data_IF_973017891183
#
_entry.id   IF_973017891183
#
_cell.length_a   1.000
_cell.length_b   1.000
_cell.length_c   1.000
_cell.angle_alpha   90.00
_cell.angle_beta   90.00
_cell.angle_gamma   90.00
#
_symmetry.space_group_name_H-M   'P 1'
#
loop_
_entity.id
_entity.type
_entity.pdbx_description
1 polymer ?
#
# COMPACT_ATOMS: atom_id res chain seq x y z
N UNK A 1 0.65 13.69 -70.61
CA UNK A 1 -0.42 14.51 -69.54
C UNK A 1 -0.57 13.60 -68.94
N UNK A 2 0.00 13.67 -67.68
CA UNK A 2 -0.22 13.63 -66.21
C UNK A 2 -1.54 13.89 -64.99
N UNK A 3 -2.55 13.37 -64.82
CA UNK A 3 -2.87 13.80 -63.42
C UNK A 3 -3.75 12.74 -62.86
N UNK A 4 -3.21 11.95 -61.73
CA UNK A 4 -2.95 12.31 -60.40
C UNK A 4 -4.19 12.68 -59.60
N UNK A 5 -5.26 11.76 -59.38
CA UNK A 5 -6.26 11.92 -58.24
C UNK A 5 -5.72 11.63 -56.69
N UNK A 6 -6.10 12.73 -55.76
CA UNK A 6 -5.28 12.68 -54.44
C UNK A 6 -5.88 11.99 -53.58
N UNK A 7 -5.69 11.35 -52.95
CA UNK A 7 -5.89 10.56 -51.62
C UNK A 7 -6.64 11.40 -50.55
N UNK A 8 -7.77 11.12 -49.87
CA UNK A 8 -7.98 12.17 -49.17
C UNK A 8 -7.28 11.39 -47.74
N UNK A 9 -6.78 12.54 -46.94
CA UNK A 9 -5.97 12.42 -45.42
C UNK A 9 -7.11 12.65 -44.93
N UNK A 10 -7.39 11.67 -43.91
CA UNK A 10 -7.75 11.49 -42.60
C UNK A 10 -7.44 12.49 -41.90
N UNK A 11 -8.48 13.70 -40.96
CA UNK A 11 -8.57 15.15 -40.09
C UNK A 11 -7.56 14.41 -39.03
N UNK A 12 -6.33 15.11 -38.34
CA UNK A 12 -6.04 15.13 -37.47
C UNK A 12 -6.92 15.26 -35.94
N UNK A 13 -7.40 14.91 -35.41
CA UNK A 13 -8.07 14.94 -34.19
C UNK A 13 -7.05 16.13 -33.05
N UNK A 14 -7.15 17.26 -33.88
CA UNK A 14 -7.09 18.72 -32.85
C UNK A 14 -8.17 18.97 -31.61
N UNK A 15 -8.75 18.42 -31.06
CA UNK A 15 -9.78 19.16 -30.26
C UNK A 15 -9.82 18.29 -28.54
N UNK A 16 -8.95 19.02 -27.80
CA UNK A 16 -9.67 18.94 -26.24
C UNK A 16 -8.84 19.78 -25.52
N UNK A 17 -7.87 20.61 -25.39
CA UNK A 17 -7.60 21.39 -24.04
C UNK A 17 -8.27 22.33 -23.71
N UNK A 18 -9.54 22.22 -22.76
CA UNK A 18 -9.74 23.06 -22.23
C UNK A 18 -8.74 23.69 -21.04
N UNK A 19 -8.57 25.07 -21.02
CA UNK A 19 -7.65 25.83 -20.10
C UNK A 19 -7.70 25.79 -19.04
N UNK A 20 -6.27 25.40 -18.68
CA UNK A 20 -5.41 25.66 -17.44
C UNK A 20 -5.58 27.58 -16.67
N UNK A 21 -6.11 27.58 -16.10
CA UNK A 21 -5.77 29.39 -15.78
C UNK A 21 -4.64 29.39 -14.94
N UNK A 22 -3.66 30.71 -15.77
CA UNK A 22 -2.58 30.65 -15.53
C UNK A 22 -2.40 31.64 -14.23
N UNK A 23 -2.11 31.86 -12.73
CA UNK A 23 -1.73 32.54 -11.85
C UNK A 23 -0.08 32.82 -11.62
N UNK A 24 -0.05 33.74 -12.28
CA UNK A 24 1.24 34.43 -12.18
C UNK A 24 1.60 35.00 -11.17
N UNK A 25 1.95 35.28 -9.69
CA UNK A 25 2.21 35.83 -8.92
C UNK A 25 3.60 36.76 -9.48
N UNK A 26 3.54 37.93 -8.98
CA UNK A 26 5.20 38.66 -9.24
C UNK A 26 6.48 38.32 -8.50
N UNK A 27 6.03 37.46 -8.10
CA UNK A 27 7.34 36.33 -6.92
C UNK A 27 7.94 35.44 -7.57
N UNK A 28 6.76 34.63 -8.18
CA UNK A 28 7.45 33.00 -8.96
C UNK A 28 8.08 33.43 -9.64
N UNK A 29 9.26 32.39 -9.91
CA UNK A 29 10.26 31.74 -10.05
C UNK A 29 10.28 31.47 -11.53
N UNK A 30 8.68 30.96 -12.27
CA UNK A 30 8.21 30.18 -13.07
C UNK A 30 8.13 31.55 -14.18
N UNK A 31 8.64 31.00 -15.54
CA UNK A 31 9.10 32.30 -16.64
C UNK A 31 7.48 31.77 -17.76
N UNK A 32 7.41 30.26 -17.82
CA UNK A 32 6.41 30.04 -18.39
C UNK A 32 6.14 28.48 -18.51
N UNK A 33 5.50 28.39 -18.71
CA UNK A 33 5.20 26.19 -18.95
C UNK A 33 3.61 25.85 -19.32
N UNK A 34 4.04 25.16 -19.98
CA UNK A 34 2.32 24.54 -20.70
C UNK A 34 2.28 22.82 -20.43
N UNK A 35 1.13 22.29 -21.17
CA UNK A 35 0.81 20.86 -21.09
C UNK A 35 0.66 20.51 -22.56
N UNK A 36 1.92 19.63 -22.54
CA UNK A 36 1.22 19.21 -24.08
C UNK A 36 0.68 17.72 -24.07
N UNK A 37 0.41 17.00 -23.11
CA UNK A 37 -0.86 15.39 -23.13
C UNK A 37 -1.19 15.74 -21.72
N UNK A 38 -2.57 15.50 -21.51
CA UNK A 38 -3.04 15.11 -20.19
C UNK A 38 -3.87 13.93 -21.01
N UNK A 39 -3.74 12.22 -21.30
CA UNK A 39 -4.37 11.45 -21.55
C UNK A 39 -4.49 9.99 -21.10
N UNK A 40 -5.13 9.29 -21.09
CA UNK A 40 -5.86 8.07 -20.29
C UNK A 40 -4.71 7.29 -21.48
N UNK A 41 -4.22 5.92 -20.50
CA UNK A 41 -3.59 4.92 -21.21
C UNK A 41 -5.00 4.30 -22.60
N UNK A 42 -4.62 3.87 -23.43
CA UNK A 42 -5.35 2.86 -24.17
C UNK A 42 -6.22 1.62 -23.19
N UNK A 43 -5.57 0.99 -22.04
CA UNK A 43 -5.80 0.32 -21.35
C UNK A 43 -6.91 1.02 -20.00
N UNK A 44 -7.09 2.16 -20.26
CA UNK A 44 -7.99 2.88 -19.14
C UNK A 44 -7.04 2.67 -17.96
N UNK A 45 -5.65 2.51 -17.61
CA UNK A 45 -5.55 1.67 -16.33
C UNK A 45 -4.24 3.17 -15.62
N UNK A 46 -4.21 3.84 -16.29
CA UNK A 46 -3.31 5.16 -16.06
C UNK A 46 -3.58 6.13 -16.52
N UNK A 47 -2.74 7.46 -16.33
CA UNK A 47 -3.16 8.76 -17.16
C UNK A 47 -1.93 9.30 -17.28
N UNK A 48 -1.28 9.55 -18.62
CA UNK A 48 0.33 10.09 -18.30
C UNK A 48 0.17 11.36 -18.68
N UNK A 49 0.60 12.63 -18.16
CA UNK A 49 0.36 14.12 -17.91
C UNK A 49 2.35 14.54 -18.31
N UNK A 50 2.25 15.26 -19.51
CA UNK A 50 3.01 15.30 -19.79
C UNK A 50 3.05 17.23 -20.08
N UNK A 51 4.72 18.21 -19.77
CA UNK A 51 4.32 19.16 -20.31
C UNK A 51 5.82 19.47 -20.08
N UNK A 52 6.31 21.01 -19.54
CA UNK A 52 7.42 21.90 -19.74
C UNK A 52 7.14 22.85 -18.64
N UNK A 53 8.30 23.29 -18.36
CA UNK A 53 8.66 25.07 -17.07
C UNK A 53 9.79 25.57 -17.47
N UNK A 54 9.27 26.82 -17.71
CA UNK A 54 10.86 27.71 -18.18
C UNK A 54 10.64 28.65 -16.80
N UNK A 55 11.86 28.65 -16.07
CA UNK A 55 12.07 29.21 -15.14
C UNK A 55 12.56 30.76 -15.95
N UNK A 56 12.70 31.18 -14.84
CA UNK A 56 13.42 32.82 -15.24
C UNK A 56 14.77 33.25 -15.41
N UNK A 57 15.20 33.61 -15.55
CA UNK A 57 16.98 33.57 -15.78
C UNK A 57 17.50 34.35 -14.77
N UNK A 58 17.23 35.16 -14.18
CA UNK A 58 17.73 35.54 -12.86
C UNK A 58 17.71 34.86 -11.32
N UNK A 59 16.60 33.98 -12.15
CA UNK A 59 16.33 32.88 -10.92
C UNK A 59 16.70 31.58 -10.98
N UNK A 60 17.67 31.39 -11.77
CA UNK A 60 18.26 29.91 -12.33
C UNK A 60 19.79 30.40 -11.74
N UNK A 61 20.17 30.49 -10.72
CA UNK A 61 21.48 30.17 -10.11
C UNK A 61 21.96 28.61 -9.88
N UNK A 62 22.55 27.95 -11.03
CA UNK A 62 23.07 26.55 -11.21
C UNK A 62 22.92 25.98 -10.13
N UNK A 63 22.75 25.72 -8.91
CA UNK A 63 22.83 25.23 -7.65
C UNK A 63 21.92 23.76 -7.46
N UNK A 64 20.48 23.95 -7.56
CA UNK A 64 19.60 23.24 -7.63
C UNK A 64 19.25 22.54 -8.97
N UNK A 65 18.59 21.38 -9.03
CA UNK A 65 17.96 20.72 -10.46
C UNK A 65 16.58 21.48 -10.00
N UNK A 66 15.85 21.48 -11.05
CA UNK A 66 14.24 21.63 -10.57
C UNK A 66 12.93 20.89 -10.76
N UNK A 67 12.45 20.34 -10.19
CA UNK A 67 11.70 19.04 -9.75
C UNK A 67 10.37 19.92 -10.34
N UNK A 68 9.43 18.78 -10.88
CA UNK A 68 7.87 19.36 -10.53
C UNK A 68 7.20 18.28 -9.88
N UNK A 69 6.46 18.46 -8.64
CA UNK A 69 5.79 17.55 -8.19
C UNK A 69 4.22 17.52 -8.76
N UNK A 70 3.74 16.60 -8.93
CA UNK A 70 2.22 15.79 -8.83
C UNK A 70 1.92 15.72 -7.43
N UNK A 71 0.88 16.12 -6.98
CA UNK A 71 0.48 16.13 -5.60
C UNK A 71 -0.85 15.19 -5.78
N UNK A 72 -1.07 13.66 -5.61
CA UNK A 72 -2.09 12.95 -5.69
C UNK A 72 -3.18 13.29 -4.46
N UNK A 73 -3.07 13.71 -3.99
CA UNK A 73 -3.62 14.11 -2.68
C UNK A 73 -2.82 15.19 -1.57
N UNK A 74 -4.11 15.02 -0.50
CA UNK A 74 -3.11 15.80 0.82
C UNK A 74 -1.64 15.45 1.46
N UNK A 75 -1.76 14.38 1.02
CA UNK A 75 -0.50 13.46 1.82
C UNK A 75 0.40 12.64 0.98
N UNK A 76 0.63 12.74 0.05
CA UNK A 76 1.27 12.42 -1.16
C UNK A 76 1.62 13.12 -2.42
N UNK A 77 2.67 12.84 -3.30
CA UNK A 77 2.66 13.63 -4.23
C UNK A 77 4.32 12.72 -5.26
N UNK A 78 3.67 12.79 -6.10
CA UNK A 78 5.01 11.94 -7.58
C UNK A 78 6.15 13.10 -7.66
N UNK A 79 7.27 13.21 -7.14
CA UNK A 79 8.44 14.22 -7.73
C UNK A 79 9.10 13.71 -8.77
N UNK A 80 9.69 14.72 -10.09
CA UNK A 80 10.30 13.98 -11.30
C UNK A 80 11.07 15.25 -11.30
N UNK A 81 12.61 15.08 -11.58
CA UNK A 81 13.42 16.04 -11.99
C UNK A 81 12.81 16.92 -13.33
N UNK A 82 13.02 18.26 -13.72
CA UNK A 82 13.32 18.59 -15.12
C UNK A 82 14.46 17.77 -16.05
N UNK A 83 13.61 16.91 -16.83
CA UNK A 83 14.83 15.95 -17.42
C UNK A 83 14.85 16.06 -18.73
N UNK A 84 13.40 15.95 -19.38
CA UNK A 84 12.81 15.99 -21.05
C UNK A 84 13.81 17.29 -21.39
N UNK A 85 14.51 16.08 -22.80
CA UNK A 85 15.21 17.73 -23.60
C UNK A 85 13.74 18.20 -24.63
N UNK A 86 13.81 19.61 -24.23
CA UNK A 86 12.52 20.29 -25.08
C UNK A 86 12.94 21.80 -25.84
N UNK A 87 14.45 21.24 -27.27
CA UNK A 87 14.24 22.11 -28.23
C UNK A 87 13.46 22.73 -28.42
N UNK A 88 12.41 22.16 -29.02
CA UNK A 88 11.00 22.89 -29.32
C UNK A 88 10.58 24.61 -29.03
N UNK A 89 10.29 23.58 -27.05
CA UNK A 89 10.37 24.87 -26.56
C UNK A 89 11.05 26.25 -26.49
N UNK A 90 12.29 25.65 -26.15
CA UNK A 90 13.70 26.55 -26.55
C UNK A 90 13.62 27.44 -27.32
N UNK A 91 13.34 27.12 -28.92
CA UNK A 91 13.42 27.49 -29.92
C UNK A 91 12.16 28.64 -29.91
N UNK A 92 10.97 28.64 -29.58
CA UNK A 92 9.46 29.09 -28.80
C UNK A 92 10.07 29.85 -28.64
N UNK A 93 10.33 30.37 -27.40
CA UNK A 93 10.92 31.25 -26.29
C UNK A 93 12.03 32.16 -25.99
N UNK A 94 13.16 31.80 -27.00
CA UNK A 94 14.74 32.69 -26.46
C UNK A 94 15.11 32.36 -28.01
N UNK A 95 16.24 33.32 -28.37
CA UNK A 95 16.98 33.73 -29.32
C UNK A 95 18.06 32.86 -29.06
N UNK A 96 18.46 32.28 -29.92
CA UNK A 96 19.60 31.50 -30.14
C UNK A 96 19.90 29.90 -30.59
N UNK A 97 20.55 29.33 -30.67
CA UNK A 97 20.71 27.57 -31.03
C UNK A 97 20.34 27.24 -29.12
N UNK A 98 19.06 26.06 -30.21
CA UNK A 98 18.54 25.54 -28.33
C UNK A 98 19.31 24.20 -27.92
N UNK A 99 20.49 23.72 -28.14
CA UNK A 99 21.41 22.93 -28.50
C UNK A 99 22.16 23.48 -27.03
N UNK A 100 22.20 24.15 -26.52
CA UNK A 100 23.41 24.63 -25.04
C UNK A 100 22.53 25.25 -24.61
N UNK A 101 21.16 25.69 -24.32
CA UNK A 101 20.38 26.41 -23.87
C UNK A 101 20.41 26.19 -22.16
N UNK A 102 20.96 26.53 -21.36
CA UNK A 102 20.43 26.21 -19.51
C UNK A 102 19.21 25.10 -19.82
N UNK A 103 18.43 25.78 -19.90
CA UNK A 103 17.36 25.22 -19.75
C UNK A 103 16.24 24.28 -20.87
N UNK A 104 17.26 23.55 -21.45
CA UNK A 104 17.11 22.70 -22.69
C UNK A 104 16.17 21.56 -21.81
N UNK A 105 16.47 21.10 -21.10
CA UNK A 105 15.88 20.24 -19.85
C UNK A 105 14.78 21.47 -19.15
N UNK A 106 13.51 21.27 -19.66
CA UNK A 106 12.50 21.77 -19.11
C UNK A 106 11.21 20.87 -19.13
N UNK A 107 11.07 19.97 -19.85
CA UNK A 107 10.13 19.05 -19.79
C UNK A 107 10.18 18.17 -18.58
N UNK A 108 8.98 17.50 -18.57
CA UNK A 108 8.47 16.26 -17.29
C UNK A 108 7.43 15.40 -17.78
N UNK A 109 7.07 14.27 -17.32
CA UNK A 109 6.18 13.43 -17.73
C UNK A 109 5.62 12.87 -16.32
N UNK A 110 4.61 12.54 -16.15
CA UNK A 110 3.91 11.71 -15.01
C UNK A 110 3.29 10.84 -15.27
N UNK A 111 3.25 9.26 -14.72
CA UNK A 111 2.36 8.35 -15.16
C UNK A 111 1.60 7.91 -14.26
N UNK A 112 0.07 8.44 -13.51
CA UNK A 112 -0.69 8.51 -12.25
C UNK A 112 -1.99 7.36 -12.76
N UNK A 113 -2.09 6.76 -12.02
CA UNK A 113 -3.58 6.04 -11.51
C UNK A 113 -4.41 7.35 -12.22
N UNK A 114 -5.53 6.85 -12.59
CA UNK A 114 -6.91 7.39 -12.34
C UNK A 114 -7.32 8.08 -11.03
N UNK A 115 -7.87 9.97 -11.13
CA UNK A 115 -7.84 10.37 -9.83
C UNK A 115 -9.13 10.86 -9.94
N UNK A 116 -9.82 10.69 -8.62
CA UNK A 116 -11.38 11.03 -8.74
C UNK A 116 -10.97 13.04 -8.26
N UNK A 117 -10.09 13.16 -7.25
CA UNK A 117 -9.05 14.40 -7.27
C UNK A 117 -8.79 15.04 -8.49
N UNK A 118 -8.59 16.37 -8.89
CA UNK A 118 -7.27 16.80 -9.94
C UNK A 118 -6.34 16.68 -9.05
N UNK A 119 -5.02 16.35 -10.24
CA UNK A 119 -3.92 16.41 -9.64
C UNK A 119 -3.47 17.55 -9.85
N UNK A 120 -2.81 18.24 -8.80
CA UNK A 120 -1.90 19.38 -8.47
C UNK A 120 -0.74 19.62 -9.18
N UNK A 121 -0.12 20.25 -10.49
CA UNK A 121 1.11 20.46 -10.73
C UNK A 121 1.70 21.61 -10.08
N UNK A 122 2.57 21.63 -9.75
CA UNK A 122 3.91 22.53 -8.90
C UNK A 122 5.62 22.36 -8.86
N UNK A 123 6.01 23.33 -9.61
CA UNK A 123 7.40 23.50 -9.75
C UNK A 123 8.25 23.53 -8.47
N UNK A 124 9.09 22.67 -7.93
CA UNK A 124 10.14 23.24 -6.84
C UNK A 124 10.95 23.38 -6.99
N UNK A 125 12.25 24.49 -5.89
CA UNK A 125 13.04 25.06 -6.53
C UNK A 125 13.59 25.68 -5.06
N UNK A 126 14.84 25.81 -4.61
CA UNK A 126 15.18 26.41 -3.55
C UNK A 126 14.20 26.11 -2.68
N UNK A 127 13.70 25.07 -2.40
CA UNK A 127 13.19 24.21 -1.19
C UNK A 127 11.61 24.59 -1.32
N UNK A 128 11.65 25.69 -1.84
CA UNK A 128 9.93 26.31 -2.34
C UNK A 128 8.64 25.66 -3.38
N UNK A 129 7.51 25.41 -3.29
CA UNK A 129 6.82 24.89 -3.91
C UNK A 129 6.08 25.69 -4.64
N UNK A 130 5.66 26.01 -5.80
CA UNK A 130 5.13 27.20 -7.25
C UNK A 130 4.22 26.32 -7.75
N UNK A 131 2.77 26.54 -7.52
CA UNK A 131 1.79 25.99 -8.16
C UNK A 131 1.44 26.57 -9.81
N UNK A 132 1.60 25.58 -10.43
CA UNK A 132 1.27 25.01 -11.78
C UNK A 132 0.20 25.40 -12.59
N UNK A 133 -0.47 24.18 -12.30
CA UNK A 133 -1.42 23.61 -12.68
C UNK A 133 -2.59 22.99 -12.29
N UNK A 134 -4.01 22.84 -12.09
CA UNK A 134 -4.71 20.96 -11.70
C UNK A 134 -5.31 20.77 -13.03
N UNK A 135 -5.03 19.14 -13.25
CA UNK A 135 -5.08 18.82 -13.99
C UNK A 135 -6.39 17.74 -13.68
N UNK A 136 -7.43 16.96 -14.35
CA UNK A 136 -7.98 16.45 -14.38
C UNK A 136 -7.45 14.74 -14.76
N UNK A 137 -7.06 13.96 -13.99
CA UNK A 137 -6.75 12.58 -14.20
C UNK A 137 -7.58 12.06 -14.00
N UNK A 138 -8.84 12.09 -14.24
CA UNK A 138 -10.16 10.73 -14.29
C UNK A 138 -10.14 9.94 -14.94
N UNK A 139 -10.31 8.67 -14.74
CA UNK A 139 -10.07 7.46 -15.28
C UNK A 139 -10.96 6.21 -14.87
N UNK A 140 -12.09 5.51 -15.81
CA UNK A 140 -12.30 3.98 -15.16
C UNK A 140 -11.31 3.23 -15.26
N UNK A 141 -11.03 2.67 -13.95
CA UNK A 141 -10.28 1.31 -13.76
C UNK A 141 -10.87 0.45 -14.92
N UNK A 142 -9.95 -0.25 -15.96
CA UNK A 142 -10.58 -1.54 -16.86
C UNK A 142 -10.36 -2.53 -15.84
N UNK A 143 -10.75 -3.28 -15.85
CA UNK A 143 -10.37 -5.25 -14.91
C UNK A 143 -9.47 -5.58 -16.21
N UNK A 144 -9.29 -4.88 -17.14
CA UNK A 144 -9.44 -5.98 -18.42
C UNK A 144 -7.85 -5.80 -18.54
N UNK A 145 -6.57 -6.16 -17.88
CA UNK A 145 -5.32 -6.44 -17.93
C UNK A 145 -4.93 -6.66 -16.48
N UNK A 146 -5.26 -7.93 -16.06
CA UNK A 146 -4.81 -7.90 -14.79
C UNK A 146 -3.28 -8.70 -14.65
N UNK A 147 -2.86 -8.76 -15.77
CA UNK A 147 -1.45 -9.26 -16.05
C UNK A 147 -0.66 -8.17 -15.71
N UNK A 148 -1.22 -7.02 -16.31
CA UNK A 148 0.17 -5.66 -16.17
C UNK A 148 0.02 -5.38 -15.24
N UNK A 149 -0.53 -6.36 -14.25
CA UNK A 149 -0.41 -5.60 -12.28
C UNK A 149 1.27 -6.88 -11.93
N UNK A 150 1.34 -7.57 -13.15
CA UNK A 150 2.87 -8.34 -12.90
C UNK A 150 3.71 -7.83 -13.62
N UNK A 151 4.90 -7.83 -12.79
CA UNK A 151 6.40 -7.59 -13.40
C UNK A 151 7.19 -9.10 -13.01
N UNK A 152 7.53 -9.28 -14.46
CA UNK A 152 8.93 -10.13 -14.44
C UNK A 152 10.16 -9.87 -13.73
N UNK A 153 10.56 -10.51 -12.72
CA UNK A 153 11.69 -10.06 -12.67
C UNK A 153 12.64 -11.15 -12.60
N UNK A 154 14.21 -11.10 -12.60
CA UNK A 154 14.65 -12.57 -12.41
C UNK A 154 14.56 -13.71 -12.04
N UNK A 155 14.87 -14.46 -12.55
CA UNK A 155 15.13 -16.09 -12.02
C UNK A 155 13.38 -16.56 -12.06
N UNK A 156 12.42 -16.05 -12.86
CA UNK A 156 11.27 -16.20 -12.68
C UNK A 156 10.25 -15.51 -11.33
N UNK A 157 10.72 -14.52 -10.53
CA UNK A 157 10.22 -13.77 -9.90
C UNK A 157 9.19 -13.32 -10.15
N UNK A 158 8.00 -13.02 -9.22
CA UNK A 158 7.04 -12.13 -9.94
C UNK A 158 6.55 -10.85 -9.12
N UNK A 159 6.81 -9.59 -9.76
CA UNK A 159 6.64 -8.25 -8.48
C UNK A 159 5.38 -7.49 -8.73
N UNK A 160 4.74 -6.56 -7.79
CA UNK A 160 3.54 -5.80 -8.39
C UNK A 160 3.92 -5.08 -9.00
N UNK A 161 3.37 -4.52 -9.77
CA UNK A 161 3.07 -3.15 -10.81
C UNK A 161 1.68 -2.70 -10.81
N UNK A 162 1.75 -1.41 -11.52
CA UNK A 162 0.84 -0.44 -12.37
C UNK A 162 -0.59 -0.77 -11.01
N UNK A 163 -0.38 -0.88 -9.53
CA UNK A 163 -1.11 -0.69 -8.48
C UNK A 163 -1.72 0.55 -8.18
N UNK A 164 -3.16 0.67 -7.46
CA UNK A 164 -3.21 1.73 -7.20
C UNK A 164 -2.48 2.55 -6.08
N UNK A 165 -1.86 1.92 -5.14
CA UNK A 165 -0.70 2.92 -4.52
C UNK A 165 0.52 3.40 -5.10
N UNK A 166 0.75 3.13 -6.51
CA UNK A 166 2.25 3.48 -7.06
C UNK A 166 3.31 2.75 -6.15
N UNK A 167 3.72 1.49 -5.94
CA UNK A 167 4.60 0.99 -5.38
C UNK A 167 5.57 0.98 -5.79
N UNK A 168 5.89 0.95 -7.63
CA UNK A 168 6.95 1.29 -8.18
C UNK A 168 7.35 2.30 -8.21
N UNK A 169 6.88 3.63 -7.55
CA UNK A 169 7.12 5.15 -7.45
C UNK A 169 7.61 5.02 -5.78
N UNK A 170 6.85 4.61 -5.14
CA UNK A 170 7.78 4.14 -3.67
C UNK A 170 9.00 3.71 -3.76
N UNK A 171 9.20 2.46 -4.44
CA UNK A 171 10.30 2.04 -4.56
C UNK A 171 11.66 3.00 -5.23
N UNK A 172 11.00 3.31 -6.29
CA UNK A 172 12.29 4.14 -7.22
C UNK A 172 12.75 5.89 -6.08
N UNK A 173 11.77 6.18 -5.31
CA UNK A 173 12.00 7.15 -4.29
C UNK A 173 11.13 8.37 -5.38
N UNK A 174 10.53 7.88 -6.12
CA UNK A 174 9.69 9.22 -6.77
C UNK A 174 8.53 9.70 -5.98
N UNK A 175 7.61 8.69 -5.17
CA UNK A 175 6.21 9.07 -4.15
C UNK A 175 7.17 9.64 -3.32
N UNK A 176 6.62 10.67 -2.86
CA UNK A 176 7.18 11.04 -1.30
C UNK A 176 5.85 11.67 -0.62
N UNK A 177 6.69 11.87 0.35
CA UNK A 177 4.88 11.89 1.73
C UNK A 177 5.25 13.50 1.64
N UNK A 178 4.33 14.42 1.66
CA UNK A 178 3.99 15.66 1.78
C UNK A 178 4.27 15.79 3.07
N UNK A 179 4.38 17.65 3.79
CA UNK A 179 4.87 17.82 5.08
C UNK A 179 3.74 17.49 5.37
N UNK A 180 2.40 17.36 5.50
CA UNK A 180 1.21 17.28 5.91
C UNK A 180 0.78 15.35 6.21
N UNK A 181 1.54 14.67 4.97
CA UNK A 181 2.09 13.17 5.22
C UNK A 181 2.44 13.04 6.19
N UNK A 182 3.81 13.55 5.91
CA UNK A 182 4.50 13.47 7.41
C UNK A 182 3.94 13.79 8.82
N UNK A 183 3.29 14.64 9.23
CA UNK A 183 2.41 15.50 10.07
C UNK A 183 1.47 14.32 10.50
N UNK A 184 0.83 13.52 9.68
CA UNK A 184 -0.13 12.76 9.64
C UNK A 184 0.04 11.50 10.20
N UNK A 185 1.81 10.94 10.00
CA UNK A 185 2.10 9.89 10.45
C UNK A 185 2.89 9.99 11.63
N UNK A 186 3.19 11.20 11.99
CA UNK A 186 3.99 11.53 13.07
C UNK A 186 2.93 11.56 14.32
N UNK A 187 1.59 12.19 13.73
CA UNK A 187 0.21 12.20 14.89
C UNK A 187 -0.03 10.48 15.19
N UNK A 188 -0.06 10.39 13.93
CA UNK A 188 -0.90 8.80 14.48
C UNK A 188 -0.12 7.63 15.21
N UNK A 189 1.44 8.15 15.18
CA UNK A 189 2.48 7.22 16.33
C UNK A 189 2.39 7.32 17.50
N UNK A 190 2.13 8.94 17.65
CA UNK A 190 2.28 9.67 18.85
C UNK A 190 0.65 9.27 19.70
N UNK A 191 0.05 9.19 18.81
CA UNK A 191 -1.66 8.52 19.39
C UNK A 191 -1.85 7.28 19.21
N UNK A 192 -0.94 6.38 18.83
CA UNK A 192 -0.84 4.93 18.96
C UNK A 192 0.07 4.73 20.33
N UNK A 193 1.07 5.04 20.40
CA UNK A 193 1.73 5.30 21.87
C UNK A 193 0.86 5.39 23.24
N UNK A 194 -0.06 6.49 22.99
CA UNK A 194 -0.77 7.30 23.75
C UNK A 194 -2.10 6.30 24.31
N UNK A 195 -2.45 5.56 23.18
CA UNK A 195 -3.38 4.66 23.39
C UNK A 195 -2.93 3.32 24.67
N UNK A 196 -1.83 2.92 23.79
CA UNK A 196 -1.21 1.89 24.11
C UNK A 196 -0.78 2.24 25.99
N UNK A 197 -0.49 3.36 26.01
CA UNK A 197 -0.28 3.96 27.53
C UNK A 197 -1.29 3.85 28.55
N UNK A 198 -2.54 4.20 27.45
CA UNK A 198 -3.64 4.15 28.64
C UNK A 198 -4.23 2.95 29.10
N UNK A 199 -4.11 1.61 28.19
CA UNK A 199 -4.54 0.70 28.20
C UNK A 199 -3.66 -0.44 29.11
N UNK A 200 -2.23 0.43 29.28
CA UNK A 200 -1.42 -0.58 29.79
C UNK A 200 -0.72 -1.54 28.93
N UNK A 201 -0.92 -1.71 27.84
CA UNK A 201 -0.26 -2.07 26.47
C UNK A 201 0.46 -1.81 25.46
N UNK A 202 2.22 -2.26 25.50
CA UNK A 202 2.94 -2.26 24.18
C UNK A 202 2.31 -2.29 23.12
N UNK A 203 2.63 -1.24 22.51
CA UNK A 203 2.37 -1.18 20.99
C UNK A 203 3.45 -1.59 19.86
N UNK A 204 3.02 -1.99 18.78
CA UNK A 204 4.23 -2.27 17.51
C UNK A 204 3.78 -1.78 16.62
N UNK A 205 4.04 -1.04 15.66
CA UNK A 205 3.81 -0.65 13.86
C UNK A 205 4.43 -1.72 12.94
N UNK A 206 4.14 -2.88 12.79
CA UNK A 206 4.78 -3.80 11.71
C UNK A 206 4.34 -3.01 10.60
N UNK A 207 5.24 -2.64 9.85
CA UNK A 207 5.34 -2.34 8.58
C UNK A 207 5.93 -3.10 7.67
N UNK A 208 5.41 -4.03 7.18
CA UNK A 208 5.50 -5.49 6.32
C UNK A 208 6.74 -4.59 4.88
N UNK A 209 7.46 -5.03 4.85
CA UNK A 209 8.51 -4.41 3.70
C UNK A 209 7.92 -4.93 2.24
N UNK A 210 8.07 -3.97 1.40
CA UNK A 210 8.36 -4.39 -0.09
C UNK A 210 8.83 -5.36 -0.65
N UNK A 211 8.72 -6.48 -1.33
CA UNK A 211 9.71 -7.76 -2.15
C UNK A 211 10.71 -7.31 -2.44
N UNK A 212 9.99 -5.98 -3.15
CA UNK A 212 11.32 -5.65 -4.03
C UNK A 212 12.47 -4.56 -3.21
N UNK A 213 12.23 -4.41 -1.93
CA UNK A 213 13.06 -4.18 -0.99
C UNK A 213 13.78 -5.09 -0.43
N UNK A 214 13.41 -6.11 -0.21
CA UNK A 214 14.25 -7.48 0.71
C UNK A 214 15.10 -8.27 -0.54
N UNK A 215 14.32 -8.11 -1.59
CA UNK A 215 14.89 -8.72 -2.72
C UNK A 215 15.19 -8.15 -3.97
N UNK A 216 16.64 -7.20 -3.99
CA UNK A 216 16.85 -6.17 -4.87
C UNK A 216 17.09 -6.94 -6.34
N UNK A 217 18.42 -7.98 -5.75
CA UNK A 217 18.77 -8.79 -6.68
C UNK A 217 17.92 -9.34 -7.57
N UNK A 218 16.84 -9.64 -7.33
CA UNK A 218 15.42 -10.02 -8.27
C UNK A 218 14.82 -8.90 -9.41
N UNK A 219 14.67 -7.63 -8.42
CA UNK A 219 13.73 -6.96 -9.03
C UNK A 219 14.49 -6.23 -10.42
N UNK A 220 13.81 -5.49 -11.88
CA UNK A 220 14.37 -5.21 -12.53
C UNK A 220 14.97 -3.51 -12.57
N UNK A 221 14.28 -2.86 -11.50
CA UNK A 221 14.64 -1.56 -10.81
C UNK A 221 15.47 -0.65 -10.01
N UNK A 222 16.03 -0.40 -10.24
CA UNK A 222 17.03 0.01 -9.14
C UNK A 222 16.39 1.25 -7.44
N UNK A 223 16.31 0.93 -6.76
CA UNK A 223 15.98 1.99 -5.63
C UNK A 223 16.82 3.29 -5.59
N UNK A 224 15.18 4.31 -5.29
CA UNK A 224 15.56 4.98 -5.24
C UNK A 224 16.58 5.77 -3.54
N UNK A 225 16.86 6.66 -3.64
CA UNK A 225 17.87 7.37 -2.62
C UNK A 225 17.02 7.76 -1.42
N UNK A 226 15.88 8.10 -1.55
CA UNK A 226 14.83 7.94 -0.31
C UNK A 226 13.29 7.76 -1.04
N UNK A 227 13.67 6.20 -0.80
CA UNK A 227 12.26 5.56 -0.20
C UNK A 227 10.94 6.30 0.62
N UNK A 228 9.74 5.37 0.31
CA UNK A 228 8.69 6.68 1.32
C UNK A 228 8.79 5.75 2.52
N UNK A 229 9.49 4.43 2.31
CA UNK A 229 9.76 3.69 4.10
C UNK A 229 10.61 4.18 4.41
N UNK A 230 11.35 4.74 3.68
CA UNK A 230 12.86 5.36 5.04
C UNK A 230 12.02 7.13 5.56
N UNK A 231 11.33 7.70 4.31
CA UNK A 231 10.30 8.70 4.69
C UNK A 231 9.44 8.72 6.04
N UNK A 232 8.92 7.56 6.17
CA UNK A 232 8.02 6.91 7.38
C UNK A 232 9.05 6.60 8.47
N UNK A 233 10.04 5.88 8.27
CA UNK A 233 10.90 5.47 9.44
C UNK A 233 11.97 6.77 10.25
N UNK A 234 11.63 7.76 9.01
CA UNK A 234 12.50 8.52 10.19
C UNK A 234 11.70 9.56 10.77
N UNK A 235 9.89 9.35 10.78
CA UNK A 235 9.46 10.31 11.47
C UNK A 235 8.47 9.31 12.73
N UNK A 236 8.29 7.60 12.74
CA UNK A 236 8.08 6.93 13.67
C UNK A 236 9.19 6.44 14.77
N UNK A 237 8.94 6.67 15.79
CA UNK A 237 9.80 5.64 17.04
C UNK A 237 10.54 4.25 16.84
N UNK A 238 11.73 4.30 16.76
CA UNK A 238 12.52 2.88 16.47
C UNK A 238 11.72 1.84 17.34
N UNK A 239 11.42 2.51 18.57
CA UNK A 239 11.17 1.61 19.64
C UNK A 239 9.74 1.31 19.51
N UNK A 240 8.90 1.49 18.27
CA UNK A 240 7.57 0.90 18.22
C UNK A 240 7.29 0.52 16.77
N UNK A 241 8.34 1.32 15.82
CA UNK A 241 8.49 0.58 14.62
C UNK A 241 9.33 -0.88 13.97
N UNK A 242 8.40 -1.68 13.42
CA UNK A 242 8.90 -2.87 12.75
C UNK A 242 8.84 -2.74 11.49
N UNK A 243 10.76 -2.48 10.77
CA UNK A 243 10.41 -2.48 9.37
C UNK A 243 11.84 -3.60 9.34
N UNK A 244 11.31 -5.12 9.58
CA UNK A 244 12.40 -6.09 9.11
C UNK A 244 13.09 -6.77 7.61
N UNK A 245 13.42 -5.32 6.57
CA UNK A 245 14.38 -5.28 5.76
C UNK A 245 15.01 -5.98 5.78
N UNK A 246 16.44 -5.73 7.00
CA UNK A 246 17.81 -6.39 7.16
C UNK A 246 17.70 -7.90 7.52
N UNK A 247 16.39 -8.27 8.06
CA UNK A 247 16.79 -9.56 8.97
C UNK A 247 15.76 -10.55 7.39
N UNK A 248 15.09 -9.99 6.86
CA UNK A 248 14.44 -10.93 5.80
C UNK A 248 15.42 -10.42 4.71
N UNK A 249 16.45 -9.87 4.26
CA UNK A 249 17.33 -9.71 3.47
C UNK A 249 18.37 -11.35 3.89
N UNK A 250 18.53 -11.18 5.32
CA UNK A 250 19.57 -12.40 5.48
C UNK A 250 18.72 -13.56 5.45
N UNK A 251 17.89 -13.80 5.57
CA UNK A 251 17.33 -15.29 4.87
C UNK A 251 16.93 -15.32 3.17
N UNK A 252 17.48 -14.42 2.66
CA UNK A 252 17.33 -14.45 0.94
C UNK A 252 15.96 -14.63 0.43
N UNK A 253 16.10 -15.81 -0.22
CA UNK A 253 14.91 -16.45 -0.93
C UNK A 253 13.95 -17.12 -0.09
N UNK A 254 13.64 -17.39 1.03
CA UNK A 254 13.23 -17.94 1.63
C UNK A 254 12.51 -16.32 2.12
N UNK A 255 12.54 -15.61 2.19
CA UNK A 255 11.69 -14.51 2.57
C UNK A 255 9.86 -14.10 1.99
N UNK A 256 10.03 -14.56 0.72
CA UNK A 256 9.02 -13.72 0.34
C UNK A 256 8.84 -15.55 -0.86
N UNK A 257 7.43 -15.49 -1.04
CA UNK A 257 6.89 -16.54 -2.08
C UNK A 257 7.35 -15.76 -3.33
N UNK A 258 7.71 -16.18 -4.66
CA UNK A 258 8.27 -16.16 -5.65
C UNK A 258 7.29 -15.40 -6.71
N UNK A 259 6.08 -16.53 -6.53
CA UNK A 259 5.04 -15.91 -7.60
C UNK A 259 3.56 -15.09 -7.13
N UNK A 260 3.77 -14.50 -5.48
CA UNK A 260 3.59 -13.49 -4.76
C UNK A 260 3.51 -12.59 -3.92
N UNK A 261 2.72 -11.79 -3.74
CA UNK A 261 3.01 -10.17 -2.52
C UNK A 261 3.67 -10.47 -1.11
N UNK A 262 3.42 -11.66 -0.89
CA UNK A 262 3.35 -11.89 0.65
C UNK A 262 4.67 -13.03 1.01
N UNK A 263 5.09 -12.60 2.41
CA UNK A 263 6.12 -13.31 3.13
C UNK A 263 6.10 -15.23 2.50
N UNK A 264 6.80 -15.92 2.87
CA UNK A 264 7.24 -17.26 3.02
C UNK A 264 6.18 -17.67 4.51
N UNK A 265 6.03 -18.37 4.26
CA UNK A 265 6.30 -18.63 6.59
C UNK A 265 7.42 -18.60 7.35
N UNK A 266 8.40 -18.88 6.58
CA UNK A 266 9.98 -18.23 6.77
C UNK A 266 10.15 -16.76 7.25
N UNK A 267 9.93 -16.02 6.26
CA UNK A 267 9.54 -14.44 6.38
C UNK A 267 8.62 -14.20 7.43
N UNK A 268 7.57 -14.95 7.62
CA UNK A 268 6.52 -14.53 8.86
C UNK A 268 6.55 -15.11 9.72
N UNK A 269 7.90 -16.07 10.02
CA UNK A 269 8.45 -15.85 11.35
C UNK A 269 9.19 -15.23 11.77
N UNK A 270 10.37 -14.82 10.81
CA UNK A 270 11.20 -13.52 11.29
C UNK A 270 10.80 -11.93 11.31
N UNK A 271 9.39 -12.08 10.36
CA UNK A 271 8.76 -10.69 10.60
C UNK A 271 7.77 -10.71 12.38
N UNK A 272 6.89 -12.44 13.03
CA UNK A 272 6.76 -12.41 14.41
C UNK A 272 7.84 -12.40 14.89
N UNK A 273 9.37 -12.64 14.78
CA UNK A 273 10.33 -12.72 15.98
C UNK A 273 10.72 -10.86 16.15
N UNK A 274 10.93 -10.10 14.73
CA UNK A 274 11.20 -8.83 15.23
C UNK A 274 9.96 -8.12 15.97
N UNK A 275 8.62 -8.35 15.60
CA UNK A 275 7.38 -7.84 16.26
C UNK A 275 7.93 -7.96 17.78
N UNK A 276 8.41 -9.24 18.04
CA UNK A 276 8.33 -9.79 19.27
C UNK A 276 9.66 -8.87 20.43
N UNK A 277 10.60 -8.79 19.61
CA UNK A 277 11.47 -7.87 20.08
C UNK A 277 11.16 -6.67 20.47
N UNK A 278 10.31 -5.76 19.39
CA UNK A 278 9.66 -4.23 19.36
C UNK A 278 9.31 -4.35 20.92
N UNK A 279 7.97 -5.59 21.32
CA UNK A 279 7.34 -5.78 22.32
C UNK A 279 7.84 -6.10 23.40
N UNK A 280 9.17 -6.26 23.67
CA UNK A 280 10.39 -6.50 24.98
C UNK A 280 10.06 -8.01 24.94
N UNK A 281 9.53 -8.78 24.37
CA UNK A 281 8.85 -10.49 24.78
C UNK A 281 11.02 -11.08 25.00
N UNK A 282 10.92 -11.97 25.82
CA UNK A 282 11.83 -12.81 25.94
C UNK A 282 12.12 -14.25 24.85
N UNK A 283 13.33 -12.99 24.02
CA UNK A 283 13.51 -13.47 22.53
C UNK A 283 14.57 -14.48 22.61
N UNK A 284 14.42 -15.37 23.38
CA UNK A 284 15.53 -16.63 23.90
C UNK A 284 14.72 -17.70 23.17
N UNK A 285 13.61 -17.53 24.25
CA UNK A 285 12.50 -18.01 24.46
C UNK A 285 11.47 -18.06 23.09
N UNK A 286 11.13 -17.33 22.53
CA UNK A 286 10.90 -16.88 21.20
C UNK A 286 11.48 -17.79 20.10
N UNK A 287 12.50 -17.68 20.27
CA UNK A 287 13.31 -17.91 19.35
C UNK A 287 13.66 -19.44 19.21
N UNK A 288 13.60 -20.33 20.19
CA UNK A 288 13.96 -21.36 20.76
C UNK A 288 12.48 -21.96 20.46
N UNK A 289 10.99 -21.72 20.65
CA UNK A 289 10.22 -22.11 20.29
C UNK A 289 9.71 -22.35 18.76
N UNK A 290 10.65 -21.87 17.69
CA UNK A 290 10.45 -22.44 16.48
C UNK A 290 11.92 -22.94 15.73
N UNK A 291 12.57 -23.30 16.87
CA UNK A 291 13.66 -24.06 16.35
C UNK A 291 14.11 -25.37 15.96
N UNK A 292 12.66 -26.56 16.18
CA UNK A 292 12.46 -27.04 16.11
C UNK A 292 11.28 -27.50 15.11
N UNK A 293 10.82 -26.21 13.81
CA UNK A 293 10.35 -26.26 13.00
C UNK A 293 10.49 -26.66 11.93
N UNK A 294 9.68 -27.84 11.43
CA UNK A 294 9.69 -28.29 9.93
C UNK A 294 8.94 -27.62 8.99
N UNK A 295 9.58 -27.97 7.80
CA UNK A 295 8.75 -27.11 6.32
C UNK A 295 9.28 -28.31 5.32
N UNK A 296 8.41 -28.41 4.49
CA UNK A 296 8.18 -29.25 3.44
C UNK A 296 8.00 -28.66 1.95
N UNK A 297 8.50 -28.41 0.66
CA UNK A 297 8.29 -28.07 -0.23
C UNK A 297 6.68 -28.14 -0.66
N UNK A 298 6.09 -26.84 -1.30
CA UNK A 298 4.25 -27.28 -1.82
C UNK A 298 4.67 -26.32 -2.77
N UNK A 299 3.87 -26.42 -3.73
CA UNK A 299 3.87 -25.86 -4.96
C UNK A 299 2.01 -25.22 -4.76
N UNK A 300 2.37 -24.09 -4.94
CA UNK A 300 1.54 -22.90 -4.60
C UNK A 300 1.13 -21.85 -5.97
N UNK A 301 -0.05 -21.52 -6.11
CA UNK A 301 -0.36 -20.08 -6.87
C UNK A 301 -0.66 -18.85 -6.16
N UNK A 302 0.55 -18.48 -6.34
CA UNK A 302 -0.03 -17.08 -5.24
C UNK A 302 -0.63 -15.90 -5.93
N UNK A 303 -0.85 -14.94 -5.66
CA UNK A 303 -1.77 -13.95 -6.15
C UNK A 303 -1.08 -12.97 -6.86
N UNK A 304 0.12 -12.62 -7.49
CA UNK A 304 0.81 -12.78 -8.87
C UNK A 304 0.29 -13.98 -9.34
N UNK A 305 0.61 -14.94 -9.41
CA UNK A 305 0.63 -16.39 -10.02
C UNK A 305 -0.81 -16.32 -10.81
N UNK A 306 -1.65 -16.07 -9.92
CA UNK A 306 -3.45 -16.28 -10.36
C UNK A 306 -3.51 -15.01 -11.65
N UNK A 307 -2.67 -13.97 -11.69
CA UNK A 307 -3.07 -13.19 -12.44
C UNK A 307 -2.50 -13.50 -13.71
N UNK A 308 -1.66 -14.63 -14.25
CA UNK A 308 -1.32 -14.88 -15.65
C UNK A 308 -2.42 -15.77 -16.25
N UNK A 309 -1.93 -15.89 -17.53
CA UNK A 309 -2.51 -17.03 -18.35
C UNK A 309 -1.24 -17.50 -19.08
N UNK A 310 -1.12 -18.62 -19.14
CA UNK A 310 -1.47 -19.73 -17.77
C UNK A 310 -1.15 -19.37 -16.36
N UNK A 311 -1.49 -19.50 -15.76
CA UNK A 311 -1.49 -19.44 -14.15
C UNK A 311 -0.30 -20.09 -13.62
N UNK A 312 0.72 -19.29 -13.35
CA UNK A 312 2.10 -19.65 -12.93
C UNK A 312 2.21 -20.10 -11.22
N UNK A 313 2.33 -21.48 -11.15
CA UNK A 313 3.33 -22.13 -9.81
C UNK A 313 4.32 -21.49 -9.29
N UNK A 314 4.64 -21.25 -7.80
CA UNK A 314 5.97 -21.57 -7.27
C UNK A 314 6.32 -22.89 -6.39
N UNK A 315 7.47 -23.54 -6.12
CA UNK A 315 8.04 -24.17 -5.05
C UNK A 315 8.21 -23.12 -3.93
N UNK A 316 7.51 -23.38 -2.51
CA UNK A 316 7.99 -22.64 -1.95
C UNK A 316 8.04 -23.89 -0.21
N UNK A 317 8.76 -23.09 1.29
CA UNK A 317 8.90 -24.17 2.09
C UNK A 317 7.52 -23.78 2.86
N UNK A 318 6.96 -24.69 3.24
CA UNK A 318 5.67 -24.46 3.78
C UNK A 318 5.86 -25.10 5.52
N UNK A 319 5.59 -24.53 6.64
CA UNK A 319 5.73 -25.05 7.65
C UNK A 319 4.29 -26.18 7.81
N UNK A 320 5.38 -27.61 8.49
CA UNK A 320 4.32 -28.58 8.78
C UNK A 320 4.23 -29.42 10.33
N UNK A 321 5.27 -28.71 10.82
CA UNK A 321 5.01 -29.40 12.14
C UNK A 321 4.12 -28.20 13.35
N UNK A 322 3.16 -27.26 12.77
CA UNK A 322 2.38 -26.46 13.45
C UNK A 322 1.06 -25.93 12.41
N UNK A 323 0.05 -26.31 12.98
CA UNK A 323 -1.15 -25.52 12.60
C UNK A 323 -2.11 -24.55 13.25
N UNK A 324 -2.05 -23.75 12.89
CA UNK A 324 -2.74 -22.63 13.94
C UNK A 324 -4.09 -22.47 13.67
N UNK A 325 -4.85 -23.56 12.54
CA UNK A 325 -6.24 -23.28 12.35
C UNK A 325 -6.73 -24.65 13.36
N UNK A 326 -5.70 -25.55 14.29
CA UNK A 326 -6.32 -26.17 14.90
C UNK A 326 -6.46 -25.54 16.00
N UNK A 327 -6.15 -24.62 16.04
CA UNK A 327 -6.43 -23.44 17.68
C UNK A 327 -7.50 -22.35 17.23
N UNK A 328 -7.93 -22.35 16.22
CA UNK A 328 -8.86 -20.88 15.91
C UNK A 328 -10.09 -21.32 16.60
N UNK A 329 -10.57 -20.35 17.56
CA UNK A 329 -12.13 -20.72 18.20
C UNK A 329 -12.95 -19.53 17.74
N UNK A 330 -12.70 -18.63 16.60
CA UNK A 330 -13.30 -17.62 16.45
C UNK A 330 -13.08 -17.25 15.04
N UNK A 331 -13.93 -16.92 14.11
CA UNK A 331 -13.63 -16.49 12.51
C UNK A 331 -15.01 -16.50 11.95
N UNK A 332 -15.02 -14.74 12.21
CA UNK A 332 -16.52 -14.26 11.69
C UNK A 332 -16.48 -14.43 9.99
N UNK A 333 -15.88 -15.34 9.00
CA UNK A 333 -15.94 -15.91 8.29
C UNK A 333 -15.64 -14.62 6.92
N UNK A 334 -15.68 -13.14 7.18
CA UNK A 334 -15.31 -12.42 6.11
C UNK A 334 -13.95 -12.63 5.29
N UNK A 335 -14.12 -12.59 4.15
CA UNK A 335 -12.50 -12.29 3.44
C UNK A 335 -11.32 -11.84 3.73
N UNK A 336 -11.94 -10.34 4.05
CA UNK A 336 -10.45 -9.62 3.78
C UNK A 336 -11.21 -8.56 5.13
N UNK A 337 -11.26 -7.37 4.53
CA UNK A 337 -11.68 -6.35 5.49
C UNK A 337 -12.74 -6.57 6.35
N UNK A 338 -12.90 -6.40 7.82
CA UNK A 338 -13.54 -6.66 8.86
C UNK A 338 -14.11 -7.83 9.13
N UNK A 339 -12.75 -8.93 8.73
CA UNK A 339 -12.49 -10.10 9.32
C UNK A 339 -12.12 -9.98 10.67
N UNK A 340 -12.17 -10.60 11.57
CA UNK A 340 -11.50 -11.15 13.01
C UNK A 340 -11.66 -12.87 12.90
N UNK A 341 -10.32 -12.75 13.22
CA UNK A 341 -9.98 -14.33 13.46
C UNK A 341 -9.56 -14.30 15.10
N UNK A 342 -9.49 -15.44 16.01
CA UNK A 342 -9.27 -15.54 17.33
C UNK A 342 -8.53 -17.13 17.27
N UNK A 343 -7.38 -17.30 17.68
CA UNK A 343 -6.43 -18.04 18.31
C UNK A 343 -6.50 -18.69 19.73
N UNK A 344 -6.72 -19.42 20.20
CA UNK A 344 -6.37 -19.82 21.36
C UNK A 344 -5.61 -21.16 21.51
N UNK A 345 -4.66 -20.68 22.16
CA UNK A 345 -3.26 -21.60 22.36
C UNK A 345 -2.81 -22.31 23.97
N UNK A 346 -3.61 -23.08 24.23
CA UNK A 346 -3.67 -23.36 26.12
C UNK A 346 -1.96 -23.69 26.02
N UNK A 347 -0.83 -23.94 25.21
CA UNK A 347 0.73 -24.41 25.12
C UNK A 347 1.61 -23.44 24.72
N UNK A 348 0.58 -22.18 24.68
CA UNK A 348 1.17 -20.94 24.60
C UNK A 348 2.62 -20.51 25.55
N UNK A 349 3.40 -19.58 25.24
CA UNK A 349 5.13 -19.77 25.85
C UNK A 349 4.41 -18.61 26.63
N UNK A 350 3.10 -17.90 26.52
CA UNK A 350 2.77 -16.86 27.40
C UNK A 350 1.28 -16.31 27.57
N UNK A 351 0.80 -16.56 28.67
CA UNK A 351 -0.62 -16.30 29.04
C UNK A 351 -1.22 -15.06 28.82
N UNK A 352 -0.97 -14.89 27.89
CA UNK A 352 -1.58 -13.15 27.64
C UNK A 352 -2.45 -12.92 26.28
N UNK A 353 -2.78 -12.16 25.81
CA UNK A 353 -3.64 -11.57 24.45
C UNK A 353 -2.91 -10.36 23.65
N UNK A 354 -2.50 -11.00 22.62
CA UNK A 354 -2.19 -10.05 21.53
C UNK A 354 -3.25 -9.53 20.32
N UNK A 355 -3.61 -8.38 20.85
CA UNK A 355 -4.84 -7.76 19.41
C UNK A 355 -3.82 -7.25 17.97
N UNK A 356 -4.08 -8.05 16.97
CA UNK A 356 -3.43 -7.29 15.87
C UNK A 356 -4.50 -6.81 14.90
N UNK A 357 -4.46 -5.21 14.57
CA UNK A 357 -5.04 -4.83 13.36
C UNK A 357 -4.66 -5.02 12.15
N UNK A 358 -4.34 -6.08 11.68
CA UNK A 358 -3.37 -6.47 10.45
C UNK A 358 -3.81 -6.38 9.04
N UNK A 359 -3.24 -6.71 8.15
CA UNK A 359 -3.46 -6.89 6.80
C UNK A 359 -3.51 -8.80 6.14
N UNK A 360 -3.08 -8.74 4.90
CA UNK A 360 -3.25 -10.17 4.55
C UNK A 360 -1.67 -10.65 4.92
N UNK A 361 -0.70 -9.90 5.17
CA UNK A 361 0.78 -10.12 5.39
C UNK A 361 0.60 -10.72 7.25
N UNK A 362 -0.70 -10.57 7.69
CA UNK A 362 -0.88 -10.96 9.23
C UNK A 362 -1.11 -12.62 9.27
N UNK A 363 -1.75 -13.04 8.45
CA UNK A 363 -1.73 -14.14 8.39
C UNK A 363 -1.19 -15.54 8.45
N UNK A 364 0.19 -15.61 7.47
CA UNK A 364 0.69 -16.40 7.48
C UNK A 364 1.87 -16.13 9.06
N UNK A 365 1.61 -14.89 10.04
CA UNK A 365 2.37 -14.94 10.97
C UNK A 365 1.75 -15.76 12.62
N UNK A 366 0.23 -16.04 12.43
CA UNK A 366 -0.80 -16.76 12.69
C UNK A 366 -0.18 -17.89 13.27
N UNK A 367 0.75 -18.42 12.21
CA UNK A 367 1.27 -19.77 12.50
C UNK A 367 2.75 -20.19 13.63
N UNK A 368 3.37 -18.94 14.08
CA UNK A 368 3.95 -18.09 15.10
C UNK A 368 3.53 -17.37 16.47
N UNK A 369 2.70 -16.55 16.06
CA UNK A 369 1.72 -15.62 16.96
C UNK A 369 1.08 -16.13 17.82
N UNK A 370 0.42 -17.60 17.60
CA UNK A 370 -0.50 -18.18 17.82
C UNK A 370 0.26 -19.73 19.38
N UNK A 371 1.52 -18.94 18.72
CA UNK A 371 2.66 -20.00 20.07
C UNK A 371 3.50 -19.42 20.87
N UNK A 372 3.24 -18.04 20.60
CA UNK A 372 4.00 -16.82 21.66
C UNK A 372 2.90 -16.82 22.49
N UNK A 373 1.58 -16.21 22.20
CA UNK A 373 0.49 -15.36 22.88
C UNK A 373 -0.51 -16.70 22.84
N UNK A 374 -0.92 -16.51 24.23
CA UNK A 374 -2.42 -17.66 24.41
C UNK A 374 -3.28 -16.78 23.49
N UNK A 375 -4.07 -16.24 23.26
CA UNK A 375 -4.73 -15.78 22.68
C UNK A 375 -4.13 -14.62 21.93
N UNK A 376 -4.45 -14.70 20.11
CA UNK A 376 -4.48 -13.73 18.90
C UNK A 376 -5.51 -13.53 18.50
N UNK A 377 -5.74 -12.54 18.88
CA UNK A 377 -6.96 -11.69 18.02
C UNK A 377 -6.60 -10.50 16.17
N UNK A 378 -6.92 -11.19 15.67
CA UNK A 378 -6.33 -10.49 14.34
C UNK A 378 -7.75 -9.73 13.41
N UNK A 379 -8.06 -8.49 13.76
CA UNK A 379 -8.92 -7.81 13.15
C UNK A 379 -8.29 -7.49 11.64
N UNK A 380 -8.80 -7.85 10.59
CA UNK A 380 -8.38 -7.43 9.27
C UNK A 380 -8.68 -5.74 8.84
N UNK A 381 -7.37 -4.87 8.95
CA UNK A 381 -7.93 -3.74 8.97
C UNK A 381 -6.90 -2.73 8.41
N UNK A 382 -5.79 -3.56 8.48
CA UNK A 382 -4.68 -2.89 7.92
C UNK A 382 -4.09 -1.49 8.79
N UNK A 383 -3.81 -1.64 10.07
CA UNK A 383 -3.74 -1.25 11.23
C UNK A 383 -4.38 0.43 11.42
N UNK A 384 -5.85 0.33 10.89
CA UNK A 384 -6.82 1.08 11.00
C UNK A 384 -7.09 0.68 12.50
N UNK A 385 -7.35 1.11 13.58
CA UNK A 385 -7.53 0.94 15.27
C UNK A 385 -8.79 1.22 15.41
N UNK A 386 -9.42 0.00 16.16
CA UNK A 386 -10.90 0.35 16.94
C UNK A 386 -10.47 0.08 17.92
N UNK A 387 -11.06 1.54 18.59
CA UNK A 387 -10.94 1.67 20.07
C UNK A 387 -11.93 0.63 20.94
N UNK A 388 -13.19 0.70 20.35
CA UNK A 388 -14.03 -0.42 21.27
C UNK A 388 -13.68 -1.65 21.45
N UNK A 389 -12.95 -2.27 20.10
CA UNK A 389 -12.39 -3.61 20.45
C UNK A 389 -11.28 -3.46 21.19
N UNK A 390 -10.27 -2.69 21.07
CA UNK A 390 -9.61 -2.60 22.32
C UNK A 390 -10.07 -2.73 24.29
N UNK A 391 -11.08 -1.79 23.89
CA UNK A 391 -11.78 -1.70 25.17
C UNK A 391 -12.26 -2.77 25.44
N UNK A 392 -13.07 -3.55 25.02
CA UNK A 392 -13.93 -4.73 25.28
C UNK A 392 -12.93 -6.09 25.70
N UNK A 393 -11.97 -6.04 24.80
CA UNK A 393 -10.83 -7.37 24.57
C UNK A 393 -9.94 -7.01 25.83
N UNK A 394 -9.11 -5.41 26.21
CA UNK A 394 -8.62 -5.35 27.30
C UNK A 394 -6.91 -6.19 26.89
N UNK A 395 -6.36 -5.91 25.63
CA UNK A 395 -4.91 -6.96 25.33
C UNK A 395 -4.11 -6.28 25.99
N UNK A 396 -3.19 -7.30 26.43
CA UNK A 396 -1.78 -7.29 27.12
C UNK A 396 -0.54 -6.41 25.89
N UNK A 397 -1.01 -6.56 24.74
CA UNK A 397 -0.11 -6.30 23.45
C UNK A 397 -1.09 -5.78 22.23
N UNK A 398 -0.62 -4.31 21.65
CA UNK A 398 -1.53 -3.90 20.41
C UNK A 398 -0.52 -3.80 19.16
N UNK A 399 -0.70 -4.25 18.10
CA UNK A 399 0.01 -4.91 16.71
C UNK A 399 -0.83 -3.79 15.98
N UNK A 400 -0.23 -2.53 15.42
CA UNK A 400 -0.72 -2.31 14.08
C UNK A 400 0.44 -3.21 12.86
N UNK A 401 -0.59 -3.53 11.84
CA UNK A 401 0.49 -3.95 10.97
C UNK A 401 0.00 -3.60 9.74
N UNK A 402 0.86 -2.99 8.59
CA UNK A 402 0.28 -2.12 7.41
C UNK A 402 1.44 -2.95 6.05
N UNK A 403 0.93 -3.35 4.77
CA UNK A 403 2.22 -3.37 3.78
C UNK A 403 2.53 -2.00 3.75
N UNK A 404 3.82 -2.05 3.42
CA UNK A 404 4.92 -0.87 3.02
C UNK A 404 4.09 -0.25 1.44
N UNK A 405 3.34 -0.19 0.81
CA UNK A 405 2.83 -0.03 -0.66
C UNK A 405 1.37 0.56 0.12
N UNK A 406 0.86 -0.01 1.45
CA UNK A 406 -0.28 1.63 1.99
C UNK A 406 0.41 2.48 2.43
N UNK A 407 1.40 2.88 2.62
CA UNK A 407 1.97 3.99 3.52
C UNK A 407 1.53 5.40 3.09
N UNK A 408 1.14 5.22 2.06
CA UNK A 408 0.56 6.76 0.92
C UNK A 408 -0.61 6.98 1.66
N UNK A 409 -1.11 5.90 2.41
CA UNK A 409 -2.93 6.67 3.32
C UNK A 409 -2.25 6.33 4.98
N UNK A 410 -2.38 7.32 5.48
CA UNK A 410 -2.39 7.06 7.11
C UNK A 410 -3.62 6.38 7.25
N UNK A 411 -3.38 5.46 8.82
CA UNK A 411 -4.36 4.62 8.93
C UNK A 411 -5.10 5.37 9.83
N UNK A 412 -6.38 5.36 10.78
CA UNK A 412 -7.06 5.77 11.46
C UNK A 412 -7.12 5.01 12.77
N UNK A 413 -7.18 5.86 13.63
CA UNK A 413 -7.10 5.69 15.40
C UNK A 413 -8.77 5.38 15.53
N UNK A 414 -10.10 5.84 15.12
CA UNK A 414 -11.16 5.96 15.59
C UNK A 414 -12.11 4.97 14.56
N UNK A 415 -11.40 3.46 13.90
CA UNK A 415 -11.78 3.01 12.75
C UNK A 415 -13.05 2.31 13.80
N UNK A 416 -14.14 2.22 12.55
CA UNK A 416 -15.63 1.36 13.26
C UNK A 416 -15.51 0.15 12.55
N UNK A 417 -15.27 -0.99 13.14
CA UNK A 417 -15.40 -1.92 13.06
C UNK A 417 -16.51 -2.72 12.18
N UNK A 418 -17.65 -2.71 13.45
CA UNK A 418 -19.02 -2.97 13.17
C UNK A 418 -19.86 -2.16 12.39
N UNK A 419 -19.38 -1.03 11.53
CA UNK A 419 -19.91 -0.36 10.39
C UNK A 419 -19.48 -0.53 9.28
N UNK A 420 -18.17 -1.16 9.41
CA UNK A 420 -17.10 -1.76 7.44
C UNK A 420 -17.96 -3.26 7.43
N UNK A 421 -18.72 -3.65 8.97
CA UNK A 421 -18.88 -4.99 8.73
C UNK A 421 -20.69 -5.00 7.93
N UNK A 422 -20.83 -4.09 8.38
CA UNK A 422 -22.85 -4.10 7.62
C UNK A 422 -22.28 -4.13 6.33
N UNK A 423 -21.55 -2.42 5.89
CA UNK A 423 -21.18 -1.98 4.90
C UNK A 423 -21.07 -3.43 3.89
N UNK A 424 -19.74 -3.87 4.11
CA UNK A 424 -19.48 -4.99 3.25
C UNK A 424 -20.33 -6.26 3.39
N UNK A 425 -21.47 -6.29 3.98
CA UNK A 425 -22.68 -7.55 3.63
C UNK A 425 -23.61 -7.05 3.24
N UNK A 426 -23.95 -6.03 2.95
CA UNK A 426 -24.90 -4.71 2.24
C UNK A 426 -24.47 -5.14 0.92
N UNK A 427 -23.48 -5.06 0.83
CA UNK A 427 -22.86 -4.66 -0.91
C UNK A 427 -22.74 -5.87 -0.78
N UNK A 428 -22.49 -7.49 -0.69
CA UNK A 428 -22.69 -8.90 -0.67
C UNK A 428 -23.51 -8.95 -1.49
N UNK A 429 -22.90 -9.84 -2.77
CA UNK A 429 -24.43 -11.21 -3.28
C UNK A 429 -24.62 -12.12 -2.12
N UNK A 430 -25.11 -12.78 -2.78
CA UNK A 430 -26.40 -14.02 -2.10
C UNK A 430 -24.87 -15.17 -1.76
N UNK A 431 -24.39 -15.53 -2.64
CA UNK A 431 -22.94 -16.39 -2.96
C UNK A 431 -21.96 -16.24 -1.93
N UNK A 432 -21.89 -14.38 -2.29
CA UNK A 432 -20.47 -14.01 -1.05
C UNK A 432 -21.54 -14.25 0.63
N UNK A 433 -22.45 -14.02 1.15
CA UNK A 433 -23.08 -14.59 2.31
C UNK A 433 -23.22 -15.71 2.39
N UNK A 434 -23.20 -16.41 1.70
CA UNK A 434 -23.05 -17.91 1.94
C UNK A 434 -21.99 -18.58 2.34
N UNK A 435 -21.38 -17.79 1.11
CA UNK A 435 -19.40 -17.87 1.69
C UNK A 435 -19.00 -17.81 2.73
N UNK A 436 -19.64 -16.45 3.20
CA UNK A 436 -19.66 -15.74 5.16
C UNK A 436 -19.52 -16.91 5.78
N UNK A 437 -21.20 -17.28 5.71
CA UNK A 437 -21.64 -17.89 7.01
C UNK A 437 -20.52 -19.38 6.89
N UNK A 438 -20.76 -19.70 5.59
CA UNK A 438 -20.05 -21.35 5.44
C UNK A 438 -18.32 -21.40 6.19
N UNK A 439 -17.89 -20.24 5.89
CA UNK A 439 -16.02 -19.35 6.66
C UNK A 439 -16.42 -19.35 8.22
N UNK A 440 -17.58 -19.32 8.48
CA UNK A 440 -17.41 -18.83 10.25
C UNK A 440 -16.74 -19.75 11.07
N UNK A 441 -16.17 -19.67 11.94
CA UNK A 441 -16.13 -20.70 13.02
C UNK A 441 -16.51 -19.71 14.62
N UNK A 442 -17.40 -20.53 15.12
CA UNK A 442 -18.05 -20.09 16.56
C UNK A 442 -17.93 -20.53 17.50
N UNK A 443 -16.95 -19.63 18.73
CA UNK A 443 -17.10 -20.75 19.90
C UNK A 443 -18.63 -20.57 20.62
N UNK A 444 -18.84 -21.34 21.73
CA UNK A 444 -20.34 -21.44 22.52
C UNK A 444 -20.55 -20.07 23.14
N UNK A 445 -21.52 -19.60 22.86
CA UNK A 445 -21.95 -18.28 23.43
C UNK A 445 -21.71 -17.84 24.70
N UNK A 446 -20.86 -18.70 26.09
CA UNK A 446 -20.36 -18.23 27.22
C UNK A 446 -18.73 -17.82 27.04
N UNK A 447 -18.41 -18.15 26.06
CA UNK A 447 -16.84 -17.70 25.50
C UNK A 447 -17.45 -16.31 24.69
N UNK A 448 -17.83 -15.90 24.07
CA UNK A 448 -18.55 -14.75 23.53
C UNK A 448 -18.80 -13.57 24.12
N UNK A 449 -19.58 -14.11 25.48
CA UNK A 449 -20.02 -13.47 25.98
C UNK A 449 -18.71 -12.61 27.07
N UNK A 450 -17.33 -13.61 27.85
CA UNK A 450 -16.53 -13.21 28.17
C UNK A 450 -15.38 -12.49 27.34
N UNK A 451 -15.47 -12.96 26.20
CA UNK A 451 -14.17 -12.54 25.52
C UNK A 451 -14.31 -11.04 24.73
N UNK A 452 -15.61 -10.43 24.58
CA UNK A 452 -15.81 -9.09 23.97
C UNK A 452 -16.01 -9.55 23.21
N UNK A 453 -15.73 -10.54 22.44
CA UNK A 453 -16.14 -10.75 20.59
C UNK A 453 -17.48 -10.60 20.43
N UNK A 454 -18.43 -11.44 21.26
CA UNK A 454 -20.19 -11.21 20.99
C UNK A 454 -20.07 -10.38 20.15
N UNK A 455 -20.06 -9.11 21.09
CA UNK A 455 -20.39 -7.46 20.11
C UNK A 455 -20.48 -7.79 18.85
N UNK A 456 -19.18 -7.79 18.29
CA UNK A 456 -18.33 -7.72 16.50
C UNK A 456 -19.77 -9.07 15.88
N UNK A 457 -19.97 -10.38 16.64
CA UNK A 457 -20.05 -11.91 16.16
C UNK A 457 -21.43 -11.35 15.90
N UNK A 458 -22.62 -10.84 16.79
CA UNK A 458 -24.06 -10.23 16.92
C UNK A 458 -23.77 -9.15 15.62
N UNK A 459 -23.11 -8.33 15.47
CA UNK A 459 -23.31 -7.75 14.31
C UNK A 459 -23.39 -8.14 13.11
N UNK A 460 -22.58 -9.06 12.93
CA UNK A 460 -22.36 -9.93 11.53
C UNK A 460 -23.81 -11.06 10.91
N UNK A 461 -24.26 -11.37 12.72
CA UNK A 461 -25.35 -12.36 12.41
C UNK A 461 -26.69 -11.12 12.13
N UNK A 462 -26.80 -10.13 12.51
CA UNK A 462 -27.87 -8.67 12.63
C UNK A 462 -27.36 -8.69 11.01
N UNK A 463 -26.88 -8.06 10.44
CA UNK A 463 -26.09 -7.89 9.01
C UNK A 463 -26.44 -8.98 8.23
N UNK A 464 -26.68 -10.33 7.76
CA UNK A 464 -27.21 -11.10 7.43
C UNK A 464 -28.70 -11.19 7.29
N UNK A 465 -29.05 -11.43 8.54
CA UNK A 465 -30.79 -11.27 8.85
C UNK A 465 -31.41 -10.29 7.86
N UNK A 466 -30.86 -9.06 8.26
CA UNK A 466 -31.62 -7.95 7.72
C UNK A 466 -32.35 -7.87 6.40
N UNK A 467 -31.77 -8.78 5.48
CA UNK A 467 -31.84 -8.82 4.06
C UNK A 467 -33.08 -9.94 3.91
N UNK A 468 -33.10 -10.94 4.34
CA UNK A 468 -34.49 -12.44 4.66
C UNK A 468 -35.50 -11.46 4.94
N UNK A 469 -35.74 -10.49 5.73
CA UNK A 469 -37.12 -10.17 5.57
C UNK A 469 -37.74 -9.34 4.79
N UNK A 470 -36.68 -8.87 3.80
CA UNK A 470 -36.82 -7.93 2.87
C UNK A 470 -37.11 -8.51 1.56
N UNK A 471 -36.92 -9.72 1.15
CA UNK A 471 -37.26 -10.17 0.27
C UNK A 471 -38.77 -11.76 0.21
N UNK A 472 -39.28 -11.30 0.97
CA UNK A 472 -40.31 -12.15 1.79
C UNK A 472 -41.64 -10.97 1.15
N UNK A 473 -41.31 -9.55 1.17
CA UNK A 473 -42.54 -8.66 1.30
C UNK A 473 -42.54 -8.20 -0.58
N UNK A 474 -42.07 -8.42 -1.49
CA UNK A 474 -41.61 -8.04 -2.81
C UNK A 474 -42.99 -8.88 -4.02
#
# INVERSE_FOLDING_TARGET
MFRSTASRGVPAARGLLKSARQVIRRQSPVFQWGLDECAQSAAGTAVTIKGWVLIQPNRFAWGEVPEVAASLDAHVEIVRPLDQLRPDVIAGFFSGAAADHPQLRCGFRFVVAPQVEPVKLSLRLDGRQWALAEVAATGVESERDLASKVLHGKAGWLFLRNDTNNSACQHDGTLRLTRKGLRSWRRYSRRLQQMGSRVGAPVALLLSPTKESVLPKYYPHAVGQQTLQEQLGAVIPDEMLVHPVTPLSAIGDESYLTADTHFSDRGAMVATVEVARTLRLPLADVVSLFANDRYRPEEIVGDLGRKLSPVQTSSTQVLESYDYRKVVVYDNGLPFFGRIVVTENRDALLKKTCLVFGSSSSYPMLKYSSRIFHRVVLAHTAANLDPQLISKLKPDYVVGQTNARFIVRVPKLNYCIPALIQKILSEQTEAGRQATLSNQVVANEHWLKQTGIGFYHQTVVEALEKRVRGAGES
#
